data_IF_196119946928
#
_entry.id   IF_196119946928
#
_cell.length_a   1.000
_cell.length_b   1.000
_cell.length_c   1.000
_cell.angle_alpha   90.00
_cell.angle_beta   90.00
_cell.angle_gamma   90.00
#
_symmetry.space_group_name_H-M   'P 1'
#
loop_
_entity.id
_entity.type
_entity.pdbx_description
1 polymer ?
#
# COMPACT_ATOMS: atom_id res chain seq x y z
N UNK A 1 -16.82 13.31 -6.06
CA UNK A 1 -16.38 12.34 -5.93
C UNK A 1 -17.37 10.89 -5.81
N UNK A 2 -18.52 11.23 -5.83
CA UNK A 2 -19.58 9.98 -5.75
C UNK A 2 -19.67 9.21 -7.47
N UNK A 3 -19.58 9.99 -8.41
CA UNK A 3 -19.63 9.86 -9.87
C UNK A 3 -18.75 9.49 -10.26
N UNK A 4 -17.39 9.45 -10.02
CA UNK A 4 -15.76 8.99 -10.20
C UNK A 4 -15.87 7.48 -9.69
N UNK A 5 -16.34 7.44 -8.61
CA UNK A 5 -16.81 5.88 -7.60
C UNK A 5 -17.39 5.20 -7.88
N UNK A 6 -18.56 5.18 -8.92
CA UNK A 6 -18.92 4.09 -9.22
C UNK A 6 -18.37 3.69 -10.67
N UNK A 7 -18.15 5.00 -11.21
CA UNK A 7 -17.35 4.64 -12.82
C UNK A 7 -16.00 4.27 -13.06
N UNK A 8 -15.38 4.14 -11.72
CA UNK A 8 -13.75 4.11 -11.91
C UNK A 8 -13.66 3.20 -10.97
N UNK A 9 -13.36 3.25 -9.90
CA UNK A 9 -13.09 3.05 -8.28
C UNK A 9 -13.87 1.55 -8.31
N UNK A 10 -15.11 1.60 -8.42
CA UNK A 10 -15.83 0.44 -8.27
C UNK A 10 -15.81 -0.67 -9.33
N UNK A 11 -15.39 -0.20 -10.06
CA UNK A 11 -15.70 -1.54 -11.73
C UNK A 11 -14.35 -1.57 -11.28
N UNK A 12 -12.62 -0.96 -10.97
CA UNK A 12 -11.07 -1.49 -10.92
C UNK A 12 -11.66 -2.53 -9.49
N UNK A 13 -12.28 -2.21 -8.55
CA UNK A 13 -12.44 -3.17 -7.27
C UNK A 13 -12.85 -4.45 -7.57
N UNK A 14 -14.09 -4.62 -8.64
CA UNK A 14 -14.76 -6.02 -8.72
C UNK A 14 -13.66 -6.99 -9.41
N UNK A 15 -14.33 -7.89 -8.64
CA UNK A 15 -15.31 -8.18 -8.13
C UNK A 15 -15.47 -8.37 -6.82
N UNK A 16 -14.13 -8.57 -5.83
CA UNK A 16 -13.98 -8.42 -4.47
C UNK A 16 -14.57 -7.48 -3.88
N UNK A 17 -14.89 -6.72 -4.38
CA UNK A 17 -15.02 -5.01 -3.28
C UNK A 17 -15.27 -5.39 -2.24
N UNK A 18 -14.08 -5.40 -1.30
CA UNK A 18 -13.89 -5.26 -0.12
C UNK A 18 -13.26 -3.73 -0.19
N UNK A 19 -13.25 -3.28 1.37
CA UNK A 19 -12.95 -1.63 1.68
C UNK A 19 -11.58 -1.80 1.17
N UNK A 20 -10.70 -2.80 1.23
CA UNK A 20 -9.23 -2.88 1.05
C UNK A 20 -9.32 -2.97 -0.65
N UNK A 21 -10.02 -3.43 -1.49
CA UNK A 21 -9.96 -3.23 -2.74
C UNK A 21 -10.31 -1.61 -2.99
N UNK A 22 -11.25 -1.22 -2.51
CA UNK A 22 -11.86 -0.15 -2.77
C UNK A 22 -10.65 1.32 -2.90
N UNK A 23 -10.82 0.73 -1.70
CA UNK A 23 -9.23 1.50 -1.16
C UNK A 23 -8.07 1.66 -2.28
N UNK A 24 -7.54 0.56 -2.69
CA UNK A 24 -6.45 0.50 -3.30
C UNK A 24 -6.60 1.21 -4.63
N UNK A 25 -7.99 0.74 -5.65
CA UNK A 25 -8.42 1.89 -6.55
C UNK A 25 -8.53 2.64 -6.38
N UNK A 26 -9.00 3.24 -5.07
CA UNK A 26 -9.31 5.02 -5.11
C UNK A 26 -7.76 5.41 -5.09
N UNK A 27 -7.08 5.24 -4.32
CA UNK A 27 -5.45 5.77 -4.86
C UNK A 27 -5.39 5.99 -6.04
N UNK A 28 -4.90 4.41 -6.15
CA UNK A 28 -4.56 4.29 -7.91
C UNK A 28 -5.15 5.21 -9.06
N UNK A 29 -6.42 5.49 -8.88
CA UNK A 29 -7.33 6.57 -9.60
C UNK A 29 -6.93 7.83 -9.76
N UNK A 30 -7.00 8.47 -8.36
CA UNK A 30 -6.23 9.64 -7.99
C UNK A 30 -4.70 9.97 -8.60
N UNK A 31 -4.47 9.11 -8.34
CA UNK A 31 -2.77 9.34 -8.25
C UNK A 31 -2.76 9.00 -10.15
N UNK A 32 -3.03 7.89 -10.72
CA UNK A 32 -3.00 7.95 -12.20
C UNK A 32 -3.49 9.56 -12.87
N UNK A 33 -4.25 9.84 -12.55
CA UNK A 33 -5.04 11.11 -13.46
C UNK A 33 -3.67 12.39 -12.82
N UNK A 34 -2.84 12.48 -11.71
CA UNK A 34 -2.09 13.52 -11.44
C UNK A 34 -3.28 14.57 -11.79
N UNK A 35 -4.30 14.33 -11.31
CA UNK A 35 -5.07 16.31 -10.99
C UNK A 35 -6.12 15.96 -9.98
N UNK A 36 -6.34 17.07 -9.22
CA UNK A 36 -6.73 17.01 -7.51
C UNK A 36 -6.93 18.28 -8.06
N UNK A 37 -7.72 18.27 -6.03
CA UNK A 37 -8.13 19.99 -5.88
C UNK A 37 -7.14 20.19 -4.76
N UNK A 38 -6.74 21.34 -4.72
CA UNK A 38 -6.47 21.41 -3.12
C UNK A 38 -7.36 21.57 -1.93
N UNK A 39 -7.36 21.42 -0.99
CA UNK A 39 -8.73 21.25 -0.46
C UNK A 39 -8.74 22.43 1.11
N UNK A 40 -7.85 23.63 0.98
CA UNK A 40 -7.82 24.60 1.56
C UNK A 40 -8.40 26.19 0.79
N UNK A 41 -7.82 26.08 -0.13
CA UNK A 41 -8.08 27.05 -1.28
C UNK A 41 -9.19 26.74 -2.58
N UNK A 42 -9.19 25.08 -2.65
CA UNK A 42 -10.29 24.67 -3.65
C UNK A 42 -9.58 24.98 -5.44
N UNK A 43 -8.47 25.36 -5.24
CA UNK A 43 -7.75 25.31 -6.54
C UNK A 43 -7.54 23.75 -7.48
N UNK A 44 -7.57 23.97 -8.53
CA UNK A 44 -6.89 22.49 -8.87
C UNK A 44 -5.52 22.40 -9.14
N UNK A 45 -5.17 21.39 -8.18
CA UNK A 45 -3.85 20.75 -8.02
C UNK A 45 -3.48 19.81 -9.71
N UNK A 46 -2.49 19.95 -10.39
CA UNK A 46 -2.31 18.99 -11.29
C UNK A 46 -0.61 18.90 -11.40
N UNK A 47 -0.17 17.42 -11.37
CA UNK A 47 1.31 16.87 -11.76
C UNK A 47 1.60 16.56 -12.51
N UNK A 48 2.52 16.89 -13.33
CA UNK A 48 3.39 16.71 -14.68
C UNK A 48 4.42 15.46 -14.43
N UNK A 49 4.17 14.52 -13.55
CA UNK A 49 4.66 13.40 -12.96
C UNK A 49 4.41 12.03 -14.51
N UNK A 50 5.27 11.96 -14.69
CA UNK A 50 5.90 10.64 -16.16
C UNK A 50 5.53 9.43 -15.35
N UNK A 51 5.95 9.15 -14.69
CA UNK A 51 6.36 8.07 -14.48
C UNK A 51 6.07 8.13 -12.72
N UNK A 52 5.55 6.90 -11.56
CA UNK A 52 4.83 6.88 -10.64
C UNK A 52 5.98 5.31 -10.03
N UNK A 53 6.05 5.66 -9.29
CA UNK A 53 6.51 4.88 -7.72
C UNK A 53 5.43 4.45 -6.95
N UNK A 54 5.27 2.90 -6.63
CA UNK A 54 4.88 2.30 -5.88
C UNK A 54 5.03 1.60 -4.95
N UNK A 55 4.88 2.00 -3.96
CA UNK A 55 5.32 1.59 -2.34
C UNK A 55 4.47 0.44 -1.88
N UNK A 56 3.54 -0.39 -2.57
CA UNK A 56 2.48 -1.13 -1.88
C UNK A 56 3.52 -2.80 -1.44
N UNK A 57 2.60 -3.05 -0.54
CA UNK A 57 3.04 -4.62 -0.34
C UNK A 57 4.20 -4.72 1.08
N UNK A 58 4.74 -3.29 1.40
CA UNK A 58 5.75 -3.21 2.29
C UNK A 58 5.18 -3.90 3.77
N UNK A 59 3.92 -3.34 4.01
CA UNK A 59 3.33 -3.94 5.63
C UNK A 59 3.05 -5.19 5.26
N UNK A 60 2.49 -6.05 4.60
CA UNK A 60 2.54 -7.24 4.21
C UNK A 60 3.71 -7.81 3.99
N UNK A 61 4.75 -7.04 3.69
CA UNK A 61 6.29 -8.21 3.80
C UNK A 61 7.10 -7.73 4.59
N UNK A 62 6.55 -6.51 5.85
CA UNK A 62 7.65 -6.28 6.74
C UNK A 62 6.70 -6.34 7.91
N UNK A 63 5.71 -6.27 8.48
CA UNK A 63 4.49 -6.78 9.05
C UNK A 63 4.42 -5.55 9.65
N UNK A 64 4.27 -4.66 8.78
CA UNK A 64 3.83 -2.93 9.06
C UNK A 64 2.46 -2.59 9.99
N UNK A 65 1.33 -3.88 9.93
CA UNK A 65 0.01 -3.25 10.04
C UNK A 65 -0.08 -3.90 11.85
N UNK A 66 -0.85 -2.89 12.33
CA UNK A 66 -1.05 -3.08 13.93
C UNK A 66 -1.49 -4.44 14.18
N UNK A 67 -2.14 -5.58 13.38
CA UNK A 67 -2.56 -6.45 13.77
C UNK A 67 -1.28 -7.75 13.99
N UNK A 68 -0.54 -7.77 12.94
CA UNK A 68 1.02 -8.45 13.08
C UNK A 68 1.58 -8.09 14.37
N UNK A 69 1.66 -6.61 15.05
CA UNK A 69 2.09 -6.29 16.30
C UNK A 69 1.31 -7.30 17.71
N UNK A 70 -0.02 -7.37 17.19
CA UNK A 70 -1.03 -7.98 18.44
C UNK A 70 -0.62 -9.52 18.17
N UNK A 71 -0.32 -9.69 17.08
CA UNK A 71 -0.09 -11.37 17.34
C UNK A 71 0.81 -11.81 16.77
N UNK A 72 1.99 -11.17 17.02
CA UNK A 72 3.73 -11.32 17.95
C UNK A 72 3.36 -11.30 19.11
N UNK A 73 3.05 -10.13 19.87
CA UNK A 73 2.78 -10.29 21.13
C UNK A 73 2.08 -11.29 21.95
N UNK A 74 1.17 -11.63 21.26
CA UNK A 74 0.05 -12.88 21.49
C UNK A 74 0.68 -14.58 21.19
N UNK A 75 1.61 -14.57 19.96
CA UNK A 75 1.50 -16.15 19.47
C UNK A 75 2.88 -16.35 18.74
N UNK A 76 4.12 -14.96 19.87
CA UNK A 76 5.73 -15.23 18.81
C UNK A 76 5.61 -14.92 17.30
N UNK A 77 6.71 -14.69 17.09
CA UNK A 77 7.49 -14.46 15.65
C UNK A 77 7.11 -15.43 14.75
N UNK A 78 6.67 -16.67 14.64
CA UNK A 78 6.91 -17.77 13.80
C UNK A 78 5.03 -17.44 13.15
N UNK A 79 4.56 -16.98 14.33
CA UNK A 79 2.89 -17.12 13.82
C UNK A 79 2.39 -15.52 12.80
N UNK A 80 3.22 -14.43 13.11
CA UNK A 80 3.37 -13.54 11.96
C UNK A 80 4.02 -13.83 10.40
N UNK A 81 5.21 -14.51 10.37
CA UNK A 81 5.75 -15.20 9.30
C UNK A 81 5.01 -15.52 8.45
N UNK A 82 4.34 -16.86 8.25
CA UNK A 82 3.33 -17.39 7.59
C UNK A 82 2.40 -16.63 7.19
N UNK A 83 1.58 -15.49 8.04
CA UNK A 83 0.70 -14.74 7.59
C UNK A 83 0.84 -13.60 6.68
N UNK A 84 2.02 -13.12 6.89
CA UNK A 84 3.03 -11.96 5.85
C UNK A 84 3.02 -12.44 4.31
N UNK A 85 3.62 -13.39 3.86
CA UNK A 85 4.11 -14.22 3.16
C UNK A 85 2.55 -14.44 2.36
N UNK A 86 1.39 -15.07 2.77
CA UNK A 86 -0.14 -14.78 1.91
C UNK A 86 -0.76 -13.76 1.81
N UNK A 87 -0.68 -12.12 3.09
CA UNK A 87 -1.08 -11.40 2.75
C UNK A 87 -0.42 -10.60 1.64
N UNK A 88 1.32 -10.95 1.66
CA UNK A 88 1.86 -10.04 0.57
C UNK A 88 1.30 -10.41 -0.57
N UNK A 89 1.15 -11.67 -1.31
CA UNK A 89 0.70 -12.56 -2.36
C UNK A 89 -0.41 -12.23 -2.80
N UNK A 90 -1.60 -11.94 -1.39
CA UNK A 90 -2.94 -11.37 -1.71
C UNK A 90 -3.24 -10.10 -2.24
N UNK A 91 -2.24 -8.94 -1.86
CA UNK A 91 -1.94 -7.72 -1.46
C UNK A 91 -1.37 -7.22 -3.12
N UNK A 92 -0.21 -8.63 -3.78
CA UNK A 92 0.30 -8.23 -5.05
C UNK A 92 -0.90 -9.04 -6.18
N UNK A 93 -1.90 -9.98 -6.29
CA UNK A 93 -2.51 -10.42 -6.91
C UNK A 93 -3.80 -9.32 -6.99
N UNK A 94 -4.43 -8.69 -5.95
CA UNK A 94 -5.06 -7.66 -5.93
C UNK A 94 -4.76 -6.05 -6.70
N UNK A 95 -3.91 -5.71 -6.19
CA UNK A 95 -2.74 -4.57 -7.24
C UNK A 95 -2.58 -4.75 -8.20
N UNK A 96 -2.66 -6.18 -9.02
CA UNK A 96 -2.07 -6.36 -10.41
C UNK A 96 -3.16 -6.64 -11.22
N UNK A 97 -4.43 -6.71 -10.62
CA UNK A 97 -6.10 -6.70 -11.24
C UNK A 97 -6.83 -5.27 -11.06
N UNK A 98 -6.40 -4.97 -10.15
CA UNK A 98 -6.83 -3.51 -10.10
C UNK A 98 -6.41 -2.42 -11.14
N UNK A 99 -4.71 -2.90 -11.14
CA UNK A 99 -3.38 -2.00 -12.33
C UNK A 99 -3.91 -2.13 -13.71
N UNK A 100 -4.49 -3.55 -13.84
CA UNK A 100 -4.93 -3.89 -15.02
C UNK A 100 -5.82 -3.39 -15.67
N UNK A 101 -7.07 -2.92 -14.87
CA UNK A 101 -8.39 -2.90 -15.23
C UNK A 101 -8.09 -1.23 -15.73
N UNK A 102 -7.89 -0.53 -14.48
CA UNK A 102 -6.84 1.10 -14.85
C UNK A 102 -6.20 1.54 -16.07
N UNK A 103 -5.57 0.59 -16.78
CA UNK A 103 -4.41 0.57 -17.72
C UNK A 103 -3.36 1.19 -17.06
N UNK A 104 -3.35 1.06 -15.70
CA UNK A 104 -1.95 1.55 -15.17
C UNK A 104 -0.76 1.23 -15.43
N UNK A 105 -0.14 -0.06 -15.83
CA UNK A 105 0.83 -0.36 -16.38
C UNK A 105 1.70 0.69 -17.29
N UNK A 106 1.03 1.88 -18.06
CA UNK A 106 1.65 2.52 -18.46
C UNK A 106 2.04 3.60 -17.94
N UNK A 107 2.15 3.97 -16.95
CA UNK A 107 2.37 5.10 -15.44
C UNK A 107 2.84 4.73 -15.07
N UNK A 108 3.06 3.70 -14.23
CA UNK A 108 2.96 2.78 -13.20
C UNK A 108 4.41 1.96 -13.45
N UNK A 109 6.05 2.36 -13.44
CA UNK A 109 7.09 1.54 -13.92
C UNK A 109 7.40 0.71 -12.71
N UNK A 110 7.56 0.68 -11.11
CA UNK A 110 8.14 0.63 -10.25
C UNK A 110 6.95 -0.21 -9.33
N UNK A 111 7.10 -1.70 -8.75
CA UNK A 111 6.58 -1.89 -7.85
C UNK A 111 7.84 -2.29 -6.73
N UNK A 112 8.52 -1.36 -5.70
CA UNK A 112 9.13 -0.97 -5.28
C UNK A 112 9.42 -3.07 -4.40
N UNK A 113 8.47 -3.22 -3.69
CA UNK A 113 8.72 -4.30 -3.23
C UNK A 113 8.14 -5.80 -3.48
N UNK A 114 8.30 -5.32 -4.44
CA UNK A 114 7.98 -6.87 -5.65
C UNK A 114 9.31 -6.76 -6.51
N UNK A 115 10.38 -6.84 -6.11
CA UNK A 115 11.22 -6.94 -6.84
C UNK A 115 11.82 -8.14 -6.34
N UNK A 116 12.69 -8.78 -6.38
CA UNK A 116 13.05 -10.42 -6.70
C UNK A 116 14.23 -10.64 -5.26
N UNK A 117 15.14 -9.78 -5.40
CA UNK A 117 15.87 -8.87 -4.13
C UNK A 117 15.66 -8.37 -3.24
N UNK A 118 15.04 -7.56 -3.15
CA UNK A 118 14.31 -6.92 -2.07
C UNK A 118 13.64 -8.67 -1.64
N UNK A 119 12.61 -9.20 -2.10
CA UNK A 119 11.96 -9.89 -1.63
C UNK A 119 12.88 -10.76 -1.19
N UNK A 120 13.71 -11.45 -1.42
CA UNK A 120 14.86 -12.18 -0.82
C UNK A 120 15.50 -11.51 0.15
N UNK A 121 16.09 -10.49 0.53
CA UNK A 121 16.62 -9.65 1.65
C UNK A 121 15.60 -9.44 2.38
N UNK A 122 14.24 -9.48 2.20
CA UNK A 122 13.02 -9.12 3.41
C UNK A 122 13.46 -11.00 4.08
N UNK A 123 13.00 -11.66 3.20
CA UNK A 123 12.29 -13.21 3.45
C UNK A 123 13.58 -14.02 4.39
N UNK A 124 14.99 -13.84 4.14
CA UNK A 124 15.88 -14.53 4.49
C UNK A 124 16.86 -14.12 5.32
N UNK A 125 16.23 -12.30 5.83
CA UNK A 125 16.90 -11.64 7.14
C UNK A 125 15.89 -12.33 8.42
N UNK A 126 16.30 -12.12 9.60
CA UNK A 126 15.54 -12.62 10.99
C UNK A 126 14.31 -11.87 11.00
N UNK A 127 13.52 -12.58 11.34
CA UNK A 127 12.14 -12.43 11.69
C UNK A 127 11.84 -10.88 12.41
N UNK A 128 12.76 -11.10 13.73
CA UNK A 128 12.76 -9.96 14.74
C UNK A 128 13.10 -8.48 13.93
N UNK A 129 13.73 -8.60 12.99
CA UNK A 129 14.22 -7.21 11.86
C UNK A 129 13.00 -6.67 11.00
N UNK A 130 12.14 -7.63 10.76
CA UNK A 130 11.10 -7.47 9.98
C UNK A 130 10.00 -6.32 10.72
N UNK A 131 9.60 -7.25 11.84
CA UNK A 131 9.31 -6.34 13.36
C UNK A 131 9.52 -5.33 13.74
N UNK A 132 10.54 -5.27 13.71
CA UNK A 132 11.53 -4.09 14.21
C UNK A 132 11.63 -2.92 13.53
N UNK A 133 11.51 -3.11 11.69
CA UNK A 133 11.23 -1.55 10.91
C UNK A 133 9.11 -1.03 11.28
N UNK A 134 8.93 -2.29 11.57
CA UNK A 134 7.47 -1.77 12.08
C UNK A 134 7.32 -1.05 13.35
N UNK A 135 8.59 -1.35 14.28
CA UNK A 135 8.33 -0.17 15.72
C UNK A 135 8.86 1.33 15.44
N UNK A 136 10.15 0.84 13.87
CA UNK A 136 10.64 2.70 13.91
C UNK A 136 9.50 3.06 12.98
N UNK A 137 9.23 2.80 12.36
CA UNK A 137 7.93 3.46 11.75
C UNK A 137 7.06 4.15 12.66
N UNK A 138 6.97 3.69 13.56
CA UNK A 138 5.44 3.85 15.00
C UNK A 138 6.39 4.94 15.50
N UNK A 139 7.12 4.83 15.69
CA UNK A 139 7.97 5.88 16.75
C UNK A 139 8.54 7.29 15.57
N UNK A 140 8.45 7.04 14.48
CA UNK A 140 8.60 8.15 13.59
C UNK A 140 7.29 8.85 13.49
N UNK A 141 6.37 8.10 13.18
CA UNK A 141 4.80 8.43 13.22
C UNK A 141 4.39 9.42 14.80
N UNK A 142 4.71 8.46 15.90
CA UNK A 142 4.43 9.00 16.90
C UNK A 142 4.96 10.31 16.90
N UNK A 143 6.28 10.56 16.59
CA UNK A 143 7.58 12.05 17.13
C UNK A 143 6.55 12.96 16.02
N UNK A 144 6.27 12.71 14.32
CA UNK A 144 5.29 13.60 14.09
C UNK A 144 4.26 14.06 14.00
N UNK A 145 3.67 13.85 15.08
CA UNK A 145 1.98 13.99 15.15
C UNK A 145 2.07 15.07 16.29
N UNK A 146 3.50 15.23 17.57
CA UNK A 146 3.58 16.33 18.01
C UNK A 146 4.70 17.39 17.56
N UNK A 147 4.72 17.95 16.43
CA UNK A 147 4.98 19.09 15.74
C UNK A 147 4.72 19.42 14.62
N UNK A 148 3.34 19.71 14.34
CA UNK A 148 2.85 20.85 13.40
C UNK A 148 1.56 21.29 14.62
N UNK A 149 1.76 22.67 14.81
CA UNK A 149 0.91 23.77 15.53
C UNK A 149 1.88 24.99 15.14
#
# INVERSE_FOLDING_TARGET
MEENRSKHIVKAAAPALSVLDESLACVLWFALRGVGKDYDSGEEVRSDAKVYFVGSGADELFAGYARHRTRFERDGAESVGEVNELEYRNHVVRMSHIMNKMQAAIAIRHHLYNEEGILKMALMGPLATRLWIGRVFHDLLSCQLVSLR
#
